data_IF_175840357203
#
_entry.id   IF_175840357203
#
_cell.length_a   1.000
_cell.length_b   1.000
_cell.length_c   1.000
_cell.angle_alpha   90.00
_cell.angle_beta   90.00
_cell.angle_gamma   90.00
#
_symmetry.space_group_name_H-M   'P 1'
#
loop_
_entity.id
_entity.type
_entity.pdbx_description
1 polymer ?
#
# COMPACT_ATOMS: atom_id res chain seq x y z
N UNK A 1 9.78 18.34 -27.90
CA UNK A 1 9.18 17.71 -27.06
C UNK A 1 8.25 16.44 -28.51
N UNK A 2 8.79 15.49 -28.24
CA UNK A 2 7.92 14.69 -29.11
C UNK A 2 7.27 14.04 -27.72
N UNK A 3 5.76 13.97 -28.26
CA UNK A 3 4.60 12.95 -27.53
C UNK A 3 5.02 12.06 -27.96
N UNK A 4 5.33 10.87 -26.85
CA UNK A 4 5.65 9.32 -26.76
C UNK A 4 4.05 9.14 -27.21
N UNK A 5 3.73 8.59 -27.85
CA UNK A 5 2.26 8.07 -27.99
C UNK A 5 1.64 7.47 -26.79
N UNK A 6 0.91 7.51 -26.07
CA UNK A 6 0.72 6.34 -25.28
C UNK A 6 0.24 5.16 -25.77
N UNK A 7 1.14 3.61 -25.57
CA UNK A 7 0.27 2.54 -26.04
C UNK A 7 -0.82 2.42 -26.03
N UNK A 8 -2.05 1.96 -27.12
CA UNK A 8 -2.96 1.04 -26.78
C UNK A 8 -3.43 0.30 -25.71
N UNK A 9 -4.43 0.28 -24.97
CA UNK A 9 -4.75 -0.53 -24.26
C UNK A 9 -4.42 -2.34 -24.09
N UNK A 10 -4.88 -2.54 -25.37
CA UNK A 10 -4.63 -3.67 -25.77
C UNK A 10 -2.70 -4.10 -25.73
N UNK A 11 -2.15 -3.08 -26.17
CA UNK A 11 -0.66 -3.47 -26.26
C UNK A 11 -0.06 -3.80 -24.99
N UNK A 12 -0.42 -2.77 -24.10
CA UNK A 12 0.23 -3.02 -22.43
C UNK A 12 -0.40 -4.23 -21.49
N UNK A 13 -1.30 -4.29 -21.92
CA UNK A 13 -2.52 -5.66 -21.55
C UNK A 13 -1.77 -7.19 -22.06
N UNK A 14 -1.44 -6.96 -23.35
CA UNK A 14 -0.25 -7.87 -23.65
C UNK A 14 1.15 -8.29 -23.16
N UNK A 15 1.34 -7.11 -22.63
CA UNK A 15 2.54 -7.42 -21.78
C UNK A 15 2.44 -7.83 -20.43
N UNK A 16 1.85 -8.03 -19.64
CA UNK A 16 1.27 -8.31 -18.96
C UNK A 16 0.55 -9.74 -18.76
N UNK A 17 0.41 -10.30 -20.09
CA UNK A 17 -0.27 -11.74 -19.79
C UNK A 17 0.26 -12.99 -18.81
N UNK A 18 1.31 -13.33 -19.07
CA UNK A 18 2.07 -14.16 -18.20
C UNK A 18 2.09 -13.94 -16.98
N UNK A 19 1.88 -12.53 -16.64
CA UNK A 19 1.36 -12.31 -15.22
C UNK A 19 -0.01 -12.62 -15.02
N UNK A 20 -1.58 -12.47 -15.72
CA UNK A 20 -2.46 -13.00 -15.83
C UNK A 20 -2.55 -14.24 -15.97
N UNK A 21 -1.87 -14.94 -16.67
CA UNK A 21 -2.25 -16.35 -16.63
C UNK A 21 -1.54 -16.99 -15.27
N UNK A 22 -0.68 -16.85 -14.30
CA UNK A 22 -0.10 -16.82 -13.65
C UNK A 22 -1.08 -17.05 -12.35
N UNK A 23 -1.67 -15.66 -12.45
CA UNK A 23 -3.18 -15.31 -11.47
C UNK A 23 -3.73 -16.29 -11.74
N UNK A 24 -4.42 -16.47 -12.71
CA UNK A 24 -5.37 -17.41 -13.14
C UNK A 24 -5.36 -19.04 -12.98
N UNK A 25 -3.56 -19.64 -12.93
CA UNK A 25 -3.63 -20.75 -12.78
C UNK A 25 -3.52 -20.87 -11.57
N UNK A 26 -3.16 -19.91 -9.98
CA UNK A 26 -2.97 -20.03 -8.79
C UNK A 26 -4.22 -19.66 -8.35
N UNK A 27 -5.18 -18.98 -8.70
CA UNK A 27 -6.82 -18.91 -8.22
C UNK A 27 -7.50 -19.56 -8.72
N UNK A 28 -7.35 -20.52 -9.87
CA UNK A 28 -8.62 -21.79 -10.43
C UNK A 28 -9.94 -21.10 -11.52
N UNK A 29 -9.36 -19.29 -11.46
CA UNK A 29 -10.65 -18.53 -12.16
C UNK A 29 -10.04 -17.72 -12.98
N UNK A 30 -11.26 -17.11 -13.68
CA UNK A 30 -10.60 -16.23 -14.69
C UNK A 30 -10.17 -14.82 -14.25
N UNK A 31 -9.56 -14.20 -14.53
CA UNK A 31 -9.26 -12.30 -14.07
C UNK A 31 -9.32 -11.82 -15.31
N UNK A 32 -9.97 -10.50 -15.17
CA UNK A 32 -10.27 -9.67 -16.57
C UNK A 32 -10.17 -8.39 -15.91
N UNK A 33 -9.63 -7.43 -16.80
CA UNK A 33 -9.15 -5.87 -16.86
C UNK A 33 -10.49 -5.40 -17.37
N UNK A 34 -11.03 -4.45 -17.01
CA UNK A 34 -11.99 -3.34 -17.04
C UNK A 34 -11.53 -1.79 -17.05
N UNK A 35 -11.68 -1.13 -18.25
CA UNK A 35 -11.56 0.22 -18.00
C UNK A 35 -12.86 0.58 -17.64
N UNK A 36 -12.97 1.95 -16.46
CA UNK A 36 -14.22 2.52 -15.82
C UNK A 36 -13.31 3.78 -15.60
N UNK A 37 -14.09 4.72 -16.09
CA UNK A 37 -13.44 6.55 -16.68
C UNK A 37 -14.04 6.33 -14.85
N UNK A 38 -15.50 6.23 -14.35
CA UNK A 38 -15.84 7.28 -13.13
C UNK A 38 -15.07 6.38 -12.03
N UNK A 39 -14.10 5.49 -12.21
CA UNK A 39 -13.64 4.94 -10.95
C UNK A 39 -12.88 6.25 -9.76
N UNK A 40 -13.36 5.97 -8.59
CA UNK A 40 -12.55 6.82 -7.62
C UNK A 40 -11.46 6.74 -7.08
N UNK A 41 -10.68 5.18 -7.49
CA UNK A 41 -9.18 5.31 -7.20
C UNK A 41 -8.85 5.15 -8.83
N UNK A 42 -7.54 4.69 -8.54
CA UNK A 42 -6.93 4.95 -10.17
C UNK A 42 -6.84 3.06 -10.60
N UNK A 43 -6.93 2.35 -9.58
CA UNK A 43 -7.06 1.45 -10.12
C UNK A 43 -8.11 0.30 -8.26
N UNK A 44 -8.42 -0.71 -8.74
CA UNK A 44 -8.69 -1.52 -7.85
C UNK A 44 -9.46 -2.96 -7.63
N UNK A 45 -8.81 -3.95 -7.40
CA UNK A 45 -8.96 -5.27 -7.41
C UNK A 45 -10.33 -5.67 -6.89
N UNK A 46 -11.17 -6.42 -7.16
CA UNK A 46 -12.45 -6.91 -7.12
C UNK A 46 -11.67 -8.16 -7.02
N UNK A 47 -11.82 -9.05 -5.83
CA UNK A 47 -11.93 -10.27 -5.68
C UNK A 47 -13.04 -11.06 -6.50
N UNK A 48 -12.90 -12.66 -6.59
CA UNK A 48 -13.78 -13.63 -7.28
C UNK A 48 -14.52 -13.73 -5.76
N UNK A 49 -15.89 -13.92 -5.92
CA UNK A 49 -16.76 -14.67 -4.78
C UNK A 49 -17.90 -15.46 -5.45
N UNK A 50 -18.75 -15.99 -4.25
CA UNK A 50 -19.74 -16.92 -4.90
C UNK A 50 -20.61 -16.36 -5.61
N UNK A 51 -20.75 -15.30 -6.04
CA UNK A 51 -21.92 -14.28 -6.56
C UNK A 51 -21.15 -13.94 -7.95
N UNK A 52 -19.90 -14.67 -8.22
CA UNK A 52 -19.03 -13.84 -9.22
C UNK A 52 -17.86 -14.37 -9.11
N UNK A 53 -17.89 -15.55 -10.14
CA UNK A 53 -16.64 -16.12 -10.08
C UNK A 53 -15.44 -16.15 -10.91
N UNK A 54 -15.26 -14.90 -10.97
CA UNK A 54 -14.42 -13.69 -11.68
C UNK A 54 -13.69 -12.72 -10.94
N UNK A 55 -12.02 -12.79 -11.12
CA UNK A 55 -11.41 -11.64 -10.32
C UNK A 55 -11.26 -10.94 -11.31
N UNK A 56 -11.71 -9.20 -10.94
CA UNK A 56 -11.40 -8.25 -11.68
C UNK A 56 -10.48 -7.07 -11.21
N UNK A 57 -9.66 -6.69 -12.02
CA UNK A 57 -8.58 -5.25 -12.02
C UNK A 57 -9.61 -4.47 -12.74
N UNK A 58 -10.39 -3.25 -12.18
CA UNK A 58 -10.88 -2.17 -12.66
C UNK A 58 -9.76 -0.94 -12.95
N UNK A 59 -9.75 -0.06 -13.78
CA UNK A 59 -9.05 0.67 -14.13
C UNK A 59 -9.55 2.35 -14.78
N UNK A 60 -8.81 3.40 -14.18
CA UNK A 60 -9.81 4.36 -15.01
C UNK A 60 -9.14 5.01 -16.10
N UNK A 61 -7.95 5.36 -16.20
CA UNK A 61 -7.55 6.05 -17.32
C UNK A 61 -6.55 5.06 -17.86
N UNK A 62 -7.15 4.58 -18.93
CA UNK A 62 -6.66 3.80 -20.14
C UNK A 62 -5.18 4.49 -20.85
N UNK A 63 -4.89 5.77 -20.76
CA UNK A 63 -3.93 6.31 -21.19
C UNK A 63 -2.96 7.14 -20.33
N UNK A 64 -2.92 6.90 -19.37
CA UNK A 64 -2.27 7.31 -18.40
C UNK A 64 -0.89 6.52 -17.94
N UNK A 65 0.35 7.17 -17.82
CA UNK A 65 1.44 6.71 -17.78
C UNK A 65 1.67 4.95 -17.05
N UNK A 66 1.31 5.35 -15.93
CA UNK A 66 1.35 4.64 -14.65
C UNK A 66 0.21 3.42 -14.64
N UNK A 67 -0.99 3.51 -15.54
CA UNK A 67 -2.11 2.53 -15.57
C UNK A 67 -1.58 1.21 -15.61
N UNK A 68 -0.54 0.88 -16.60
CA UNK A 68 0.00 -0.62 -16.52
C UNK A 68 0.93 -1.02 -15.63
N UNK A 69 1.40 -0.05 -14.47
CA UNK A 69 2.02 -0.62 -13.71
C UNK A 69 0.97 -0.66 -12.57
N UNK A 70 -0.03 0.00 -12.31
CA UNK A 70 -0.94 -0.12 -11.48
C UNK A 70 -1.64 -1.24 -11.59
N UNK A 71 -2.30 -1.62 -12.82
CA UNK A 71 -2.84 -3.02 -13.27
C UNK A 71 -1.90 -4.47 -12.83
N UNK A 72 -0.67 -4.23 -12.86
CA UNK A 72 0.36 -5.36 -12.80
C UNK A 72 0.40 -5.05 -10.84
N UNK A 73 0.46 -4.41 -10.44
CA UNK A 73 0.44 -4.11 -8.54
C UNK A 73 -1.17 -4.89 -7.76
N UNK A 74 -1.97 -4.63 -8.63
CA UNK A 74 -3.00 -4.94 -8.17
C UNK A 74 -3.33 -6.86 -8.55
N UNK A 75 -2.92 -7.32 -9.67
CA UNK A 75 -2.36 -8.29 -10.08
C UNK A 75 -1.70 -9.58 -9.24
N UNK A 76 -0.42 -8.75 -8.93
CA UNK A 76 0.60 -9.02 -8.16
C UNK A 76 0.26 -9.28 -6.57
N UNK A 77 -0.73 -8.29 -5.79
CA UNK A 77 -1.55 -8.58 -4.98
C UNK A 77 -2.24 -9.58 -4.49
N UNK A 78 -3.19 -9.64 -6.00
CA UNK A 78 -3.98 -10.58 -5.78
C UNK A 78 -2.90 -12.15 -5.73
N UNK A 79 -2.12 -12.22 -6.26
CA UNK A 79 -1.67 -13.78 -6.49
C UNK A 79 -0.50 -13.99 -5.06
N UNK A 80 -0.29 -12.71 -4.56
CA UNK A 80 0.25 -13.24 -3.13
C UNK A 80 -0.74 -13.27 -1.89
N UNK A 81 -1.82 -13.01 -1.98
CA UNK A 81 -3.28 -13.58 -1.08
C UNK A 81 -3.31 -14.39 -1.45
N UNK A 82 -3.25 -14.90 -2.67
CA UNK A 82 -3.99 -16.54 -3.01
C UNK A 82 -2.99 -17.64 -3.01
N UNK A 83 -1.84 -16.98 -2.78
CA UNK A 83 -0.38 -17.98 -1.92
C UNK A 83 -0.16 -18.27 -0.18
N UNK A 84 -1.19 -17.10 0.40
CA UNK A 84 -1.13 -17.19 1.94
C UNK A 84 -1.63 -18.79 1.95
N UNK A 85 -1.72 -19.30 2.84
CA UNK A 85 -2.75 -20.60 3.30
C UNK A 85 -3.70 -19.90 3.72
N UNK A 86 -5.24 -20.34 3.25
CA UNK A 86 -6.72 -20.63 3.16
C UNK A 86 -6.90 -20.23 4.44
N UNK A 87 -6.38 -20.94 5.90
CA UNK A 87 -6.68 -20.41 7.14
C UNK A 87 -5.72 -19.35 7.67
N UNK A 88 -5.35 -18.63 7.11
CA UNK A 88 -4.20 -17.42 7.20
C UNK A 88 -4.92 -15.92 6.58
N UNK A 89 -5.76 -16.36 5.71
CA UNK A 89 -6.45 -15.79 4.78
C UNK A 89 -7.55 -14.71 5.77
N UNK A 90 -7.09 -14.05 6.81
CA UNK A 90 -7.98 -13.66 7.68
C UNK A 90 -8.19 -11.99 7.24
N UNK A 91 -8.94 -11.41 7.73
CA UNK A 91 -9.41 -9.53 7.26
C UNK A 91 -9.11 -9.56 8.73
N UNK A 92 -7.65 -8.30 8.27
CA UNK A 92 -7.71 -6.86 9.71
C UNK A 92 -9.08 -6.40 10.11
N UNK A 93 -9.60 -6.50 11.16
CA UNK A 93 -10.62 -5.90 11.63
C UNK A 93 -10.32 -4.88 12.59
N UNK A 94 -11.00 -3.60 12.64
CA UNK A 94 -10.78 -2.75 13.30
C UNK A 94 -11.43 -2.91 14.85
N UNK A 95 -10.34 -2.58 15.81
CA UNK A 95 -10.61 -2.83 17.37
C UNK A 95 -11.65 -1.05 17.63
N UNK A 96 -12.77 -1.46 17.96
CA UNK A 96 -13.56 0.13 18.25
C UNK A 96 -12.89 0.91 19.81
N UNK A 97 -12.22 0.03 20.46
CA UNK A 97 -11.87 0.61 21.69
C UNK A 97 -10.83 1.74 21.50
N UNK A 98 -9.78 1.29 20.66
CA UNK A 98 -8.44 1.78 19.99
C UNK A 98 -9.02 2.77 19.33
N UNK A 99 -10.00 2.75 18.33
CA UNK A 99 -10.57 3.98 17.25
C UNK A 99 -11.58 5.31 18.45
N UNK A 100 -11.88 4.75 19.47
CA UNK A 100 -12.46 6.20 20.22
C UNK A 100 -11.41 6.56 20.84
N UNK A 101 -9.81 5.99 21.36
CA UNK A 101 -9.10 6.80 22.01
C UNK A 101 -8.58 7.61 21.05
N UNK A 102 -8.32 7.44 19.65
CA UNK A 102 -7.86 8.14 18.86
C UNK A 102 -8.78 9.52 18.61
N UNK A 103 -10.30 9.11 18.56
CA UNK A 103 -11.22 10.51 18.22
C UNK A 103 -11.31 11.17 19.04
N UNK A 104 -11.27 10.57 20.75
CA UNK A 104 -11.23 11.52 22.05
C UNK A 104 -9.75 12.61 21.94
N UNK A 105 -8.54 11.85 21.16
CA UNK A 105 -7.41 12.62 21.59
C UNK A 105 -7.33 13.72 19.98
N UNK A 106 -8.08 13.28 18.94
CA UNK A 106 -7.92 13.96 18.13
C UNK A 106 -9.19 15.41 18.35
N UNK A 107 -10.12 15.29 18.88
CA UNK A 107 -11.13 16.11 19.85
C UNK A 107 -10.53 17.03 20.55
N UNK A 108 -9.93 16.99 20.94
CA UNK A 108 -8.92 17.33 22.23
C UNK A 108 -7.79 18.61 21.75
N UNK A 109 -7.36 17.52 20.45
CA UNK A 109 -6.54 18.64 19.42
C UNK A 109 -7.07 19.79 18.63
N UNK A 110 -8.21 19.22 18.00
CA UNK A 110 -9.11 20.05 17.14
C UNK A 110 -9.80 21.10 17.56
N UNK A 111 -9.79 21.84 18.48
CA UNK A 111 -11.03 22.82 19.30
C UNK A 111 -11.67 23.34 18.67
N UNK A 112 -10.78 24.17 17.48
CA UNK A 112 -11.46 25.27 16.58
C UNK A 112 -12.64 25.11 15.20
N UNK A 113 -12.56 23.26 15.25
CA UNK A 113 -13.70 22.45 14.80
C UNK A 113 -14.76 22.32 15.30
N UNK A 114 -15.85 22.15 14.58
CA UNK A 114 -17.46 21.78 15.77
C UNK A 114 -17.04 19.94 16.21
N UNK A 115 -17.95 19.99 17.20
CA UNK A 115 -17.85 18.03 17.66
C UNK A 115 -17.59 17.45 16.33
N UNK A 116 -18.52 17.38 15.47
CA UNK A 116 -18.68 16.67 14.55
C UNK A 116 -17.59 16.54 13.56
N UNK A 117 -17.24 17.85 13.46
CA UNK A 117 -15.68 17.87 12.61
C UNK A 117 -14.81 16.89 13.17
N UNK A 118 -14.43 17.55 14.52
CA UNK A 118 -13.53 17.12 15.13
C UNK A 118 -13.55 14.99 15.48
N UNK A 119 -15.14 14.78 15.72
CA UNK A 119 -15.49 13.47 15.89
C UNK A 119 -14.27 12.83 14.29
N UNK A 120 -14.92 13.42 13.18
CA UNK A 120 -14.74 13.26 11.73
C UNK A 120 -13.14 12.59 11.31
N UNK A 121 -12.75 14.21 11.59
CA UNK A 121 -11.24 14.18 11.70
C UNK A 121 -10.47 13.12 12.66
N UNK A 122 -11.00 12.31 13.77
CA UNK A 122 -10.40 11.42 14.23
C UNK A 122 -10.98 10.12 13.94
N UNK A 123 -11.79 9.92 13.27
CA UNK A 123 -12.08 8.46 12.70
C UNK A 123 -11.89 8.23 11.14
N UNK A 124 -11.25 9.61 10.65
CA UNK A 124 -10.48 9.65 9.25
C UNK A 124 -8.90 9.00 9.78
N UNK A 125 -8.35 9.48 10.53
CA UNK A 125 -7.08 9.64 11.31
C UNK A 125 -6.84 7.87 11.39
N UNK A 126 -7.71 7.24 12.26
CA UNK A 126 -7.73 5.72 12.47
C UNK A 126 -7.76 5.23 11.51
N UNK A 127 -8.83 5.35 10.55
CA UNK A 127 -9.06 4.30 9.49
C UNK A 127 -7.88 4.44 8.34
N UNK A 128 -7.46 5.46 8.64
CA UNK A 128 -6.29 6.15 7.13
C UNK A 128 -4.81 5.58 7.90
N UNK A 129 -4.43 5.23 9.14
CA UNK A 129 -3.07 4.81 9.47
C UNK A 129 -3.49 3.03 9.61
N UNK A 130 -4.65 2.89 9.67
CA UNK A 130 -4.83 1.51 9.46
C UNK A 130 -4.73 0.83 8.07
N UNK A 131 -5.86 1.76 7.38
CA UNK A 131 -5.16 1.46 5.73
C UNK A 131 -4.04 1.46 5.55
N UNK A 132 -3.11 2.75 5.64
CA UNK A 132 -1.73 2.71 5.08
C UNK A 132 -0.71 1.34 6.14
N UNK A 133 -1.05 0.97 7.06
CA UNK A 133 -0.55 -0.09 7.94
C UNK A 133 -0.92 -1.85 7.07
N UNK A 134 -2.27 -1.56 6.62
CA UNK A 134 -2.32 -3.00 5.42
C UNK A 134 -2.02 -3.12 4.15
N UNK A 135 -1.82 -1.90 4.01
CA UNK A 135 -1.48 -1.76 2.38
C UNK A 135 0.62 -1.20 2.21
N UNK A 136 0.79 -0.67 2.84
CA UNK A 136 2.25 -0.07 2.98
C UNK A 136 3.21 -1.11 2.46
N UNK A 137 3.42 -1.87 3.69
CA UNK A 137 3.94 -2.89 4.27
C UNK A 137 4.15 -3.92 2.56
N UNK A 138 3.00 -4.61 2.48
CA UNK A 138 3.06 -5.71 0.88
C UNK A 138 3.08 -4.78 -0.33
N UNK A 139 2.74 -3.30 -0.12
CA UNK A 139 3.15 -2.65 -1.27
C UNK A 139 4.45 -2.59 -1.75
N UNK A 140 5.31 -2.65 -1.11
CA UNK A 140 6.85 -2.71 -1.27
C UNK A 140 7.66 -3.88 -1.73
N UNK A 141 6.19 -4.75 -1.44
CA UNK A 141 6.99 -6.09 -1.70
C UNK A 141 6.29 -6.50 -3.16
N UNK A 142 5.18 -5.92 -3.56
CA UNK A 142 5.17 -5.63 -5.14
C UNK A 142 5.68 -4.94 -5.57
N UNK A 143 6.34 -4.14 -5.56
CA UNK A 143 6.91 -3.21 -5.93
C UNK A 143 8.52 -3.83 -6.25
N UNK A 144 9.20 -4.34 -5.32
CA UNK A 144 9.88 -5.35 -5.70
C UNK A 144 9.96 -6.36 -6.56
N UNK A 145 9.25 -6.94 -6.48
CA UNK A 145 8.86 -8.36 -7.46
C UNK A 145 8.73 -7.16 -8.85
N UNK A 146 7.75 -6.43 -8.87
CA UNK A 146 7.68 -6.07 -10.31
C UNK A 146 8.50 -5.82 -11.46
N UNK A 147 9.65 -4.93 -10.29
CA UNK A 147 10.77 -4.48 -10.15
C UNK A 147 12.05 -5.60 -11.17
N UNK A 148 11.89 -6.79 -10.55
CA UNK A 148 12.58 -7.99 -11.05
C UNK A 148 11.99 -8.76 -11.89
N UNK A 149 10.60 -9.02 -12.10
CA UNK A 149 10.13 -10.16 -13.09
C UNK A 149 9.71 -9.27 -14.35
N UNK A 150 8.91 -7.85 -13.97
CA UNK A 150 8.66 -6.49 -15.25
C UNK A 150 9.48 -5.86 -15.74
N UNK A 151 10.92 -5.95 -16.11
CA UNK A 151 11.66 -4.71 -16.19
C UNK A 151 11.27 -4.13 -17.25
N UNK A 152 10.02 -4.31 -18.08
CA UNK A 152 9.34 -3.53 -18.68
C UNK A 152 8.46 -2.64 -18.30
N UNK A 153 8.06 -2.40 -17.15
CA UNK A 153 7.55 -1.49 -16.29
C UNK A 153 8.19 -0.62 -15.61
N UNK A 154 8.92 -0.77 -15.62
CA UNK A 154 10.65 0.14 -14.67
C UNK A 154 10.37 0.97 -14.67
N UNK A 155 10.43 2.18 -15.80
CA UNK A 155 10.07 3.47 -15.90
C UNK A 155 8.43 3.69 -16.22
N UNK A 156 7.36 3.20 -15.78
CA UNK A 156 6.25 3.57 -15.01
C UNK A 156 6.07 3.33 -14.11
N UNK A 157 6.71 2.15 -13.20
CA UNK A 157 7.44 2.33 -11.90
C UNK A 157 7.87 3.66 -11.02
N UNK A 158 8.80 4.24 -12.21
CA UNK A 158 9.55 5.16 -11.49
C UNK A 158 8.70 6.47 -11.62
N UNK A 159 7.87 6.71 -12.88
CA UNK A 159 6.59 7.80 -12.69
C UNK A 159 5.80 7.36 -11.39
N UNK A 160 4.97 6.22 -10.97
CA UNK A 160 4.39 5.99 -10.45
C UNK A 160 4.74 6.41 -8.35
N UNK A 161 6.55 5.90 -8.42
CA UNK A 161 7.39 6.45 -6.85
C UNK A 161 7.32 7.73 -6.72
N UNK A 162 7.34 8.64 -8.12
CA UNK A 162 8.01 9.85 -7.70
C UNK A 162 6.84 10.35 -7.49
N UNK A 163 5.76 10.41 -8.43
CA UNK A 163 4.26 10.77 -7.70
C UNK A 163 4.00 10.36 -6.45
N UNK A 164 4.13 9.19 -5.71
CA UNK A 164 3.84 8.78 -4.18
C UNK A 164 4.87 9.34 -3.76
N UNK A 165 6.20 9.53 -3.88
CA UNK A 165 7.18 10.32 -2.48
C UNK A 165 6.91 12.01 -2.91
N UNK A 166 6.57 12.56 -4.06
CA UNK A 166 6.18 13.58 -3.69
C UNK A 166 4.62 14.02 -2.80
N UNK A 167 3.82 13.07 -3.00
CA UNK A 167 2.21 13.43 -1.96
C UNK A 167 2.65 13.28 -0.97
N UNK A 168 3.75 11.85 -0.49
CA UNK A 168 4.33 11.93 1.58
C UNK A 168 5.07 12.91 1.47
N UNK A 169 5.83 13.70 0.61
CA UNK A 169 6.60 14.57 1.06
C UNK A 169 5.88 16.25 1.40
N UNK A 170 4.32 16.22 0.40
CA UNK A 170 3.76 17.57 0.81
C UNK A 170 2.79 17.44 2.15
N UNK A 171 2.71 15.73 2.44
CA UNK A 171 2.26 15.82 3.57
C UNK A 171 3.22 16.04 4.63
N UNK A 172 4.11 16.25 4.58
CA UNK A 172 5.09 17.01 5.83
C UNK A 172 5.09 18.67 6.28
N UNK A 173 4.07 19.19 5.31
CA UNK A 173 3.90 20.33 5.35
C UNK A 173 3.33 21.29 6.85
N UNK A 174 4.54 21.96 6.96
CA UNK A 174 4.04 23.09 8.88
C UNK A 174 2.57 22.78 8.90
N UNK A 175 2.49 22.37 10.27
CA UNK A 175 1.09 22.60 11.00
C UNK A 175 -0.14 21.65 11.07
N UNK A 176 0.37 20.08 10.04
CA UNK A 176 -0.48 19.57 10.42
C UNK A 176 -0.44 18.47 11.35
N UNK A 177 0.85 18.43 12.34
CA UNK A 177 1.15 17.65 12.99
C UNK A 177 0.83 17.85 14.36
N UNK A 178 0.17 19.33 14.55
CA UNK A 178 -0.52 19.81 15.33
C UNK A 178 -2.02 19.67 16.10
N UNK A 179 -2.40 18.90 15.09
CA UNK A 179 -4.34 18.07 14.55
C UNK A 179 -4.01 17.17 15.00
N UNK A 180 -2.70 16.65 14.76
CA UNK A 180 -2.89 14.67 14.67
C UNK A 180 -2.76 14.33 16.36
N UNK A 181 -2.94 13.32 16.62
CA UNK A 181 -2.94 12.39 18.06
C UNK A 181 -1.20 11.73 17.91
N UNK A 182 0.03 12.34 19.00
CA UNK A 182 1.13 12.23 18.18
C UNK A 182 1.36 10.34 17.95
N UNK A 183 0.71 9.85 18.86
CA UNK A 183 0.57 7.85 18.14
C UNK A 183 0.47 7.75 16.81
N UNK A 184 -0.40 8.30 16.43
CA UNK A 184 -1.01 8.52 14.71
C UNK A 184 0.11 9.47 13.69
N UNK A 185 0.50 10.21 14.42
CA UNK A 185 1.38 11.00 13.95
C UNK A 185 2.71 10.12 13.66
N UNK A 186 3.46 9.71 14.74
CA UNK A 186 4.47 8.73 14.26
C UNK A 186 4.20 7.44 13.18
N UNK A 187 3.34 7.07 13.92
CA UNK A 187 3.16 5.95 12.87
C UNK A 187 3.07 6.56 11.38
N UNK A 188 2.33 7.09 10.81
CA UNK A 188 1.91 7.88 9.57
C UNK A 188 3.44 8.55 9.19
N UNK A 189 4.39 9.26 9.99
CA UNK A 189 5.31 9.23 9.41
C UNK A 189 6.23 8.27 9.11
N UNK A 190 6.35 7.91 10.15
CA UNK A 190 7.35 6.51 9.66
C UNK A 190 6.87 5.29 8.76
N UNK A 191 5.61 4.62 8.56
CA UNK A 191 5.55 4.38 7.12
C UNK A 191 5.92 5.20 6.39
N UNK A 192 5.58 6.59 5.81
CA UNK A 192 5.76 7.07 4.75
C UNK A 192 7.35 7.75 4.72
N UNK A 193 7.62 7.51 5.41
CA UNK A 193 9.97 7.52 5.41
C UNK A 193 9.95 6.17 5.16
N UNK A 194 9.04 4.93 5.67
CA UNK A 194 9.39 3.53 5.37
C UNK A 194 9.35 3.14 3.88
N UNK A 195 8.55 3.98 3.32
CA UNK A 195 8.00 3.70 1.88
C UNK A 195 9.40 4.63 0.95
N UNK A 196 8.90 5.97 1.34
CA UNK A 196 10.59 6.80 0.63
C UNK A 196 11.72 6.14 0.00
N UNK A 197 12.14 5.58 1.96
CA UNK A 197 13.64 4.70 1.93
C UNK A 197 13.76 3.74 0.61
N UNK A 198 11.98 3.07 0.75
CA UNK A 198 11.85 1.95 -0.35
C UNK A 198 12.31 2.56 -1.68
N UNK A 199 11.40 3.44 -2.33
CA UNK A 199 11.21 4.29 -3.39
C UNK A 199 12.93 4.60 -3.94
N UNK A 200 13.63 5.10 -3.19
CA UNK A 200 14.70 5.88 -3.15
C UNK A 200 15.83 4.54 -3.53
N UNK A 201 15.86 3.38 -2.62
CA UNK A 201 16.34 1.95 -2.89
C UNK A 201 16.46 1.97 -4.42
N UNK A 202 14.92 1.20 -4.81
CA UNK A 202 14.31 0.74 -5.65
C UNK A 202 14.74 1.11 -6.56
N UNK A 203 14.49 2.58 -7.06
CA UNK A 203 14.80 3.50 -8.74
C UNK A 203 15.50 3.99 -8.94
N UNK A 204 16.90 3.83 -7.26
CA UNK A 204 18.19 4.49 -7.23
C UNK A 204 17.98 6.19 -7.20
N UNK A 205 16.90 6.92 -7.10
CA UNK A 205 16.54 8.26 -6.47
C UNK A 205 16.34 8.55 -5.62
N UNK A 206 17.67 9.33 -4.87
CA UNK A 206 17.98 9.44 -3.08
C UNK A 206 17.05 10.63 -3.22
N UNK A 207 16.81 11.47 -3.77
CA UNK A 207 15.78 12.39 -3.62
C UNK A 207 14.35 12.24 -2.94
N UNK A 208 13.95 11.05 -3.19
CA UNK A 208 12.42 10.35 -2.34
C UNK A 208 12.60 10.14 -1.24
N UNK A 209 13.80 10.09 -0.50
CA UNK A 209 13.93 9.88 1.24
C UNK A 209 14.45 11.41 1.84
N UNK A 210 15.23 12.11 1.09
CA UNK A 210 15.54 13.55 1.39
C UNK A 210 14.59 14.12 2.62
N UNK A 211 13.45 14.30 2.56
CA UNK A 211 12.57 14.57 3.24
C UNK A 211 12.73 14.20 4.79
N UNK A 212 12.48 12.68 4.89
CA UNK A 212 12.77 12.12 6.30
C UNK A 212 14.07 12.55 6.77
N UNK A 213 15.41 12.47 6.27
CA UNK A 213 16.77 12.64 6.43
C UNK A 213 17.11 13.44 7.40
N UNK A 214 17.53 13.13 8.57
CA UNK A 214 18.21 13.23 9.49
C UNK A 214 16.85 13.21 10.74
N UNK A 215 15.58 13.05 10.47
CA UNK A 215 14.46 12.93 11.22
C UNK A 215 14.22 11.89 12.39
N UNK A 216 14.15 12.34 13.09
CA UNK A 216 13.36 11.28 14.53
C UNK A 216 12.12 10.04 13.06
N UNK A 217 12.01 10.75 12.06
CA UNK A 217 11.43 9.71 11.20
C UNK A 217 11.69 8.40 10.41
N UNK A 218 13.62 8.57 9.65
CA UNK A 218 14.30 7.98 9.56
C UNK A 218 14.82 6.98 9.93
N UNK A 219 14.90 6.96 11.30
CA UNK A 219 15.75 6.07 12.18
C UNK A 219 14.34 4.82 12.47
N UNK A 220 12.92 5.39 13.05
CA UNK A 220 11.80 4.40 12.64
C UNK A 220 11.56 4.20 11.01
N UNK A 221 11.44 5.00 9.97
CA UNK A 221 11.09 4.25 8.91
C UNK A 221 12.40 3.11 8.70
N UNK A 222 13.60 3.33 8.54
CA UNK A 222 14.68 2.43 8.37
C UNK A 222 14.26 1.04 9.44
N UNK A 223 13.86 1.23 10.52
CA UNK A 223 13.41 0.03 11.17
C UNK A 223 12.34 -0.55 10.83
N UNK A 224 11.56 -0.10 10.23
CA UNK A 224 9.85 -0.80 9.42
C UNK A 224 10.65 -1.12 8.20
N UNK A 225 11.37 -0.70 7.07
CA UNK A 225 12.04 -1.13 6.04
C UNK A 225 12.47 -2.67 6.55
N UNK A 226 13.35 -2.59 7.47
CA UNK A 226 14.46 -3.90 7.78
C UNK A 226 13.49 -5.13 8.20
N UNK A 227 12.05 -4.40 9.22
CA UNK A 227 11.61 -5.46 9.16
C UNK A 227 10.96 -6.24 7.92
N UNK A 228 9.98 -5.50 6.91
CA UNK A 228 9.69 -5.83 5.83
C UNK A 228 11.06 -6.66 4.98
N UNK A 229 11.91 -6.29 4.94
CA UNK A 229 12.76 -7.02 4.08
C UNK A 229 13.20 -8.53 4.78
N UNK A 230 13.62 -8.69 6.30
CA UNK A 230 13.73 -9.56 6.69
C UNK A 230 12.40 -11.08 6.61
N UNK A 231 10.93 -10.40 7.11
CA UNK A 231 10.00 -11.06 6.31
C UNK A 231 10.05 -12.14 5.22
N UNK A 232 10.33 -11.25 4.27
CA UNK A 232 10.57 -11.45 3.04
C UNK A 232 11.57 -12.58 2.66
N UNK A 233 12.41 -12.30 3.16
CA UNK A 233 14.04 -13.73 3.11
C UNK A 233 13.20 -14.79 4.07
N UNK A 234 12.71 -14.99 5.26
CA UNK A 234 12.80 -15.79 6.30
C UNK A 234 11.58 -16.74 5.42
N UNK A 235 10.25 -16.20 4.72
CA UNK A 235 9.34 -16.50 3.61
C UNK A 235 10.03 -17.62 2.94
N UNK A 236 11.11 -17.02 2.20
CA UNK A 236 11.95 -17.86 1.12
C UNK A 236 12.72 -19.32 1.73
N UNK A 237 13.41 -18.79 2.78
CA UNK A 237 13.64 -19.85 3.49
C UNK A 237 12.91 -20.83 4.18
N UNK A 238 12.15 -20.86 5.13
CA UNK A 238 11.00 -21.57 5.77
C UNK A 238 10.41 -22.62 5.15
N UNK A 239 10.00 -23.59 5.40
CA UNK A 239 9.09 -24.66 5.06
C UNK A 239 7.90 -24.85 5.52
N UNK A 240 7.85 -23.72 6.65
CA UNK A 240 6.37 -23.73 7.24
C UNK A 240 5.77 -22.50 6.50
N UNK A 241 4.17 -23.48 5.76
CA UNK A 241 3.52 -22.07 5.20
C UNK A 241 2.83 -21.00 6.16
N UNK A 242 3.68 -19.18 5.90
CA UNK A 242 3.32 -18.29 6.46
C UNK A 242 2.93 -17.39 5.21
N UNK A 243 1.86 -16.54 5.94
CA UNK A 243 1.71 -15.36 5.19
C UNK A 243 2.44 -14.18 5.59
N UNK A 244 3.45 -14.05 4.65
CA UNK A 244 4.60 -12.84 5.08
C UNK A 244 4.37 -11.44 5.32
N UNK A 245 2.94 -11.34 4.36
CA UNK A 245 2.53 -9.90 4.29
C UNK A 245 1.40 -9.32 6.16
N UNK A 246 1.02 -10.56 6.11
CA UNK A 246 0.46 -10.43 7.47
C UNK A 246 1.56 -10.31 8.71
N UNK A 247 2.62 -11.05 8.38
CA UNK A 247 3.81 -11.17 9.13
C UNK A 247 4.85 -9.63 9.40
N UNK A 248 4.37 -8.86 8.53
CA UNK A 248 4.92 -7.85 8.35
C UNK A 248 4.28 -6.60 9.29
N UNK A 249 2.94 -6.85 8.62
CA UNK A 249 2.06 -6.07 9.06
C UNK A 249 2.14 -6.26 10.61
N UNK A 250 2.00 -7.42 11.28
CA UNK A 250 1.77 -7.27 12.68
C UNK A 250 3.38 -7.13 13.77
N UNK A 251 4.85 -7.24 13.18
CA UNK A 251 6.06 -6.53 13.42
C UNK A 251 5.87 -5.04 13.31
N UNK A 252 5.21 -4.59 12.21
CA UNK A 252 4.91 -2.91 12.12
C UNK A 252 4.17 -2.25 13.27
N UNK A 253 2.64 -3.01 13.01
CA UNK A 253 2.25 -2.68 14.31
C UNK A 253 2.67 -2.80 15.83
N UNK A 254 2.91 -3.71 16.19
CA UNK A 254 4.25 -3.85 17.16
C UNK A 254 4.94 -2.37 17.61
N UNK A 255 5.73 -2.26 16.62
CA UNK A 255 7.05 -1.31 16.44
C UNK A 255 6.65 0.09 16.54
N UNK A 256 4.91 -0.15 15.67
CA UNK A 256 4.71 1.62 16.41
C UNK A 256 3.35 1.49 17.48
N UNK A 257 3.74 0.66 17.92
CA UNK A 257 2.64 0.35 19.09
C UNK A 257 1.14 0.64 19.26
N UNK A 258 0.64 0.34 17.60
CA UNK A 258 -0.43 -0.14 17.21
C UNK A 258 -1.43 -1.67 16.84
N UNK A 259 -0.38 -2.43 17.45
CA UNK A 259 -0.84 -3.51 17.58
C UNK A 259 -2.21 -4.08 18.28
N UNK A 260 -2.50 -3.58 19.17
CA UNK A 260 -4.01 -3.39 19.39
C UNK A 260 -4.75 -2.74 18.97
N UNK A 261 -4.75 -1.98 17.83
CA UNK A 261 -5.53 -1.31 16.93
C UNK A 261 -6.52 -2.51 15.98
N UNK A 262 -5.93 -3.47 15.69
CA UNK A 262 -6.94 -4.07 15.14
C UNK A 262 -6.42 -6.06 15.80
N UNK A 263 -7.73 -6.96 14.87
CA UNK A 263 -7.53 -8.05 15.33
C UNK A 263 -7.89 -8.50 13.74
N UNK A 264 -6.66 -10.16 13.84
CA UNK A 264 -7.31 -10.87 12.64
C UNK A 264 -8.54 -11.77 12.92
N UNK A 265 -9.33 -12.09 11.89
CA UNK A 265 -10.58 -12.84 12.09
C UNK A 265 -11.23 -13.46 10.35
#
# INVERSE_FOLDING_TARGET
MTDAATPDAATWLSDLGDLFDRVEQVAGVPLQTLWVSELEDQSILLPASDADPVHRILYRDNTHETTPYLVAMEAVQLLRVLQAPGEQQLAMLPRREARERVVSEAERRNRDLSLAQQRQVGLNLYNTTLSQLRTVPPAMAVDRWLFEQLPQLRSRQDAFLRQQCQELAEGLALGMDRRMPPLVLQANRAMDAAYAIHAATLSGVPEFSLPYQGSAWEELGTELLQLAQASTSDAAESTEVSDPDRQVIDAWAERLGIARWYDWS
#
